data_IF_602819713120
#
_entry.id   IF_602819713120
#
_cell.length_a   1.000
_cell.length_b   1.000
_cell.length_c   1.000
_cell.angle_alpha   90.00
_cell.angle_beta   90.00
_cell.angle_gamma   90.00
#
_symmetry.space_group_name_H-M   'P 1'
#
loop_
_entity.id
_entity.type
_entity.pdbx_description
1 polymer ?
#
# COMPACT_ATOMS: atom_id res chain seq x y z
N UNK A 1 -19.90 -10.39 -7.77
CA UNK A 1 -19.19 -10.78 -6.76
C UNK A 1 -19.40 -12.16 -6.06
N UNK A 2 -18.29 -12.56 -5.57
CA UNK A 2 -17.76 -13.81 -4.65
C UNK A 2 -18.96 -13.42 -3.55
N UNK A 3 -19.00 -14.57 -2.32
CA UNK A 3 -19.47 -14.17 -1.18
C UNK A 3 -17.96 -14.39 0.00
N UNK A 4 -17.37 -15.52 -0.57
CA UNK A 4 -16.49 -15.93 0.87
C UNK A 4 -15.14 -16.85 -0.28
N UNK A 5 -13.92 -15.85 -0.17
CA UNK A 5 -13.00 -17.02 -0.16
C UNK A 5 -12.71 -17.89 0.91
N UNK A 6 -12.11 -19.11 0.80
CA UNK A 6 -11.63 -20.19 1.49
C UNK A 6 -10.84 -20.17 1.72
N UNK A 7 -10.16 -19.89 3.22
CA UNK A 7 -9.04 -20.08 3.82
C UNK A 7 -8.92 -21.03 4.36
N UNK A 8 -9.49 -21.79 4.58
CA UNK A 8 -9.86 -23.10 5.93
C UNK A 8 -8.15 -24.16 5.35
N UNK A 9 -7.97 -24.30 3.97
CA UNK A 9 -6.46 -24.76 3.89
C UNK A 9 -5.20 -24.06 4.80
N UNK A 10 -5.37 -23.09 5.47
CA UNK A 10 -4.41 -22.05 6.22
C UNK A 10 -5.17 -22.17 7.68
N UNK A 11 -5.88 -23.20 8.22
CA UNK A 11 -6.42 -23.16 9.51
C UNK A 11 -4.97 -23.08 10.78
N UNK A 12 -4.28 -24.11 10.34
CA UNK A 12 -3.05 -24.40 11.25
C UNK A 12 -1.78 -23.34 11.01
N UNK A 13 -2.16 -22.04 10.57
CA UNK A 13 -1.41 -21.13 10.06
C UNK A 13 -1.93 -20.02 11.21
N UNK A 14 -0.92 -19.30 12.22
CA UNK A 14 -1.86 -18.22 13.68
C UNK A 14 -1.25 -16.71 13.02
N UNK A 15 -1.72 -15.91 13.30
CA UNK A 15 -1.90 -14.26 13.06
C UNK A 15 -1.19 -13.50 14.42
N UNK A 16 -0.51 -13.08 14.84
CA UNK A 16 -0.74 -12.49 16.19
C UNK A 16 -1.03 -10.72 16.27
N UNK A 17 -1.83 -10.78 16.49
CA UNK A 17 -2.41 -8.89 16.28
C UNK A 17 -1.26 -8.40 17.74
N UNK A 18 -1.77 -7.46 17.92
CA UNK A 18 -1.15 -6.22 17.99
C UNK A 18 -0.90 -6.38 19.91
N UNK A 19 -2.40 -6.94 19.93
CA UNK A 19 -2.68 -7.55 21.33
C UNK A 19 -2.18 -8.33 22.16
N UNK A 20 -1.09 -9.21 21.21
CA UNK A 20 -0.72 -10.42 21.67
C UNK A 20 -1.79 -11.40 21.21
N UNK A 21 -2.75 -11.35 20.95
CA UNK A 21 -3.65 -12.54 20.77
C UNK A 21 -3.32 -13.39 19.25
N UNK A 22 -3.41 -14.79 19.37
CA UNK A 22 -3.38 -15.10 18.25
C UNK A 22 -4.63 -15.74 17.48
N UNK A 23 -4.79 -15.71 16.24
CA UNK A 23 -6.16 -16.06 15.48
C UNK A 23 -5.42 -17.13 14.42
N UNK A 24 -6.29 -18.16 14.04
CA UNK A 24 -6.25 -18.57 12.69
C UNK A 24 -6.22 -17.93 11.63
N UNK A 25 -5.40 -17.97 10.79
CA UNK A 25 -5.42 -17.30 9.61
C UNK A 25 -6.56 -17.24 8.14
N UNK A 26 -7.42 -17.85 8.91
CA UNK A 26 -8.59 -18.39 7.82
C UNK A 26 -9.85 -17.64 9.06
N UNK A 27 -9.57 -17.22 10.26
CA UNK A 27 -10.50 -16.23 10.85
C UNK A 27 -10.41 -14.91 10.67
N UNK A 28 -11.75 -14.35 10.40
CA UNK A 28 -11.64 -12.65 9.70
C UNK A 28 -11.34 -11.75 11.00
N UNK A 29 -10.62 -10.88 10.50
CA UNK A 29 -10.03 -9.74 11.59
C UNK A 29 -10.21 -8.42 11.05
N UNK A 30 -11.32 -7.50 12.03
CA UNK A 30 -10.91 -6.48 11.51
C UNK A 30 -10.62 -5.09 12.72
N UNK A 31 -9.81 -4.22 12.77
CA UNK A 31 -9.74 -2.89 13.26
C UNK A 31 -9.99 -1.48 12.31
N UNK A 32 -10.62 -0.94 12.96
CA UNK A 32 -11.07 0.01 12.18
C UNK A 32 -10.51 1.74 13.10
N UNK A 33 -10.32 2.74 12.35
CA UNK A 33 -10.21 4.03 13.09
C UNK A 33 -10.58 5.51 12.13
N UNK A 34 -11.60 5.77 12.64
CA UNK A 34 -11.81 7.27 11.94
C UNK A 34 -10.32 7.83 11.92
N UNK A 35 -10.45 8.22 10.09
CA UNK A 35 -9.11 9.33 10.15
C UNK A 35 -9.84 10.94 9.57
N UNK A 36 -11.14 10.46 9.04
CA UNK A 36 -11.41 12.18 8.87
C UNK A 36 -13.15 12.02 8.52
N UNK A 37 -14.26 13.07 8.62
CA UNK A 37 -15.49 12.67 8.38
C UNK A 37 -15.57 11.79 7.17
N UNK A 38 -16.75 10.92 7.28
CA UNK A 38 -16.56 9.97 6.25
C UNK A 38 -15.23 9.18 5.80
N UNK A 39 -14.31 8.45 6.38
CA UNK A 39 -12.85 7.97 6.18
C UNK A 39 -12.27 7.26 7.19
N UNK A 40 -12.49 6.18 6.88
CA UNK A 40 -12.09 5.48 7.67
C UNK A 40 -10.68 4.43 7.17
N UNK A 41 -9.87 4.49 8.11
CA UNK A 41 -8.59 3.22 8.17
C UNK A 41 -9.07 1.83 8.60
N UNK A 42 -8.77 0.83 7.94
CA UNK A 42 -9.12 -0.61 8.13
C UNK A 42 -7.66 -1.08 8.16
N UNK A 43 -7.78 -2.36 9.24
CA UNK A 43 -6.57 -2.93 9.20
C UNK A 43 -7.23 -4.72 8.84
N UNK A 44 -6.87 -5.66 8.12
CA UNK A 44 -7.79 -6.89 7.92
C UNK A 44 -6.21 -7.92 8.55
N UNK A 45 -5.41 -7.92 7.53
CA UNK A 45 -4.01 -8.63 7.89
C UNK A 45 -2.94 -7.47 6.69
N UNK A 46 -1.58 -8.09 7.21
CA UNK A 46 -0.85 -6.65 6.30
C UNK A 46 -1.01 -4.76 6.08
N UNK A 47 -1.28 -4.66 5.04
CA UNK A 47 -1.40 -3.13 4.97
C UNK A 47 -2.56 -2.78 5.41
N UNK A 48 -2.97 -1.22 5.66
CA UNK A 48 -3.89 -0.60 5.34
C UNK A 48 -4.88 -0.58 4.45
N UNK A 49 -6.05 -1.15 4.62
CA UNK A 49 -6.72 -0.01 3.32
C UNK A 49 -8.08 0.85 4.11
N UNK A 50 -8.64 1.71 3.49
CA UNK A 50 -9.27 2.77 3.65
C UNK A 50 -10.74 2.63 2.87
N UNK A 51 -11.79 3.41 3.83
CA UNK A 51 -13.06 3.70 3.20
C UNK A 51 -13.24 5.02 2.94
N UNK A 52 -13.91 5.60 1.76
CA UNK A 52 -14.06 6.57 1.33
C UNK A 52 -15.30 6.79 1.38
N UNK A 53 -16.43 7.85 2.10
CA UNK A 53 -17.87 8.09 2.39
C UNK A 53 -17.78 9.36 1.38
N UNK A 54 -18.52 9.15 -0.02
CA UNK A 54 -19.16 10.49 -0.52
C UNK A 54 -20.75 10.76 0.00
N UNK A 55 -21.49 11.58 -0.99
CA UNK A 55 -22.79 11.74 -0.64
C UNK A 55 -24.09 10.43 -0.98
N UNK A 56 -22.86 9.83 -2.29
CA UNK A 56 -23.89 8.99 -3.58
C UNK A 56 -23.33 7.47 -2.94
N UNK A 57 -21.77 7.34 -2.68
CA UNK A 57 -21.72 5.87 -2.75
C UNK A 57 -20.48 5.92 -1.91
N UNK A 58 -19.47 5.40 -1.07
CA UNK A 58 -18.81 5.16 -0.53
C UNK A 58 -17.41 3.84 -1.56
N UNK A 59 -16.39 4.26 -1.39
CA UNK A 59 -15.25 3.59 -2.20
C UNK A 59 -13.82 2.88 -1.42
N UNK A 60 -14.00 1.62 -1.28
CA UNK A 60 -12.88 1.44 -1.01
C UNK A 60 -11.68 2.00 -1.54
N UNK A 61 -10.34 1.73 -1.00
CA UNK A 61 -9.37 2.17 -1.39
C UNK A 61 -7.74 0.72 -0.61
N UNK A 62 -7.95 0.17 -1.77
CA UNK A 62 -6.98 -1.04 -1.66
C UNK A 62 -7.62 -2.09 -0.53
N UNK A 63 -7.27 -3.55 -0.51
CA UNK A 63 -8.62 -4.56 0.27
C UNK A 63 -7.90 -5.47 1.35
N UNK A 64 -6.74 -5.35 1.34
CA UNK A 64 -5.92 -6.58 2.12
C UNK A 64 -6.02 -7.83 1.51
N UNK A 65 -4.90 -8.85 2.84
CA UNK A 65 -5.10 -10.25 2.08
C UNK A 65 -6.06 -11.15 3.19
N UNK A 66 -6.22 -10.43 4.02
CA UNK A 66 -6.76 -11.24 5.42
C UNK A 66 -8.15 -11.94 4.80
N UNK A 67 -8.50 -12.87 5.78
CA UNK A 67 -9.72 -13.76 5.91
C UNK A 67 -11.05 -12.86 5.69
N UNK A 68 -11.96 -13.32 5.18
CA UNK A 68 -13.40 -12.62 5.74
C UNK A 68 -13.44 -11.64 4.21
N UNK A 69 -15.42 -11.14 4.22
CA UNK A 69 -15.83 -10.59 3.79
C UNK A 69 -15.26 -8.92 3.77
N UNK A 70 -13.95 -8.36 3.30
CA UNK A 70 -13.83 -7.08 3.71
C UNK A 70 -15.35 -5.57 3.12
N UNK A 71 -15.55 -6.28 1.79
CA UNK A 71 -17.04 -5.15 1.50
C UNK A 71 -17.87 -5.24 2.47
N UNK A 72 -18.18 -6.61 2.68
CA UNK A 72 -19.16 -6.70 3.81
C UNK A 72 -19.31 -5.98 4.76
N UNK A 73 -18.08 -5.71 5.70
CA UNK A 73 -17.42 -5.35 6.28
C UNK A 73 -17.28 -3.74 6.84
N UNK A 74 -16.71 -3.60 5.27
CA UNK A 74 -16.93 -2.14 5.16
C UNK A 74 -18.42 -1.51 5.16
N UNK A 75 -18.99 -1.96 4.31
CA UNK A 75 -20.66 -1.59 4.33
C UNK A 75 -21.35 -1.39 5.94
N UNK A 76 -20.48 -1.83 6.81
CA UNK A 76 -21.50 -1.93 8.58
C UNK A 76 -20.88 -0.30 8.84
N UNK A 77 -19.65 0.78 8.10
CA UNK A 77 -19.52 1.91 8.81
C UNK A 77 -20.51 2.51 7.92
N UNK A 78 -21.21 2.54 6.65
CA UNK A 78 -21.57 3.47 5.97
C UNK A 78 -23.25 3.09 5.60
N UNK A 79 -24.09 3.70 5.44
CA UNK A 79 -25.16 3.91 4.84
C UNK A 79 -25.28 3.77 2.76
N UNK A 80 -23.81 4.48 2.73
CA UNK A 80 -23.75 4.76 1.00
C UNK A 80 -23.69 3.15 0.63
N UNK A 81 -23.88 2.71 -0.71
CA UNK A 81 -23.50 1.56 -0.86
C UNK A 81 -21.92 1.51 -1.19
N UNK A 82 -21.35 0.39 -0.69
CA UNK A 82 -19.65 0.16 -0.98
C UNK A 82 -19.75 -0.99 -2.08
N UNK A 83 -19.85 -0.57 -3.05
CA UNK A 83 -19.77 -1.61 -4.63
C UNK A 83 -18.42 -1.43 -4.93
N UNK A 84 -17.68 -1.01 -5.44
CA UNK A 84 -16.41 -0.45 -5.86
C UNK A 84 -15.37 -0.46 -5.21
N UNK A 85 -13.60 -0.86 -5.27
CA UNK A 85 -12.49 -0.48 -4.96
C UNK A 85 -11.59 -0.09 -5.64
N UNK A 86 -10.79 1.50 -5.69
CA UNK A 86 -9.65 1.74 -6.07
C UNK A 86 -8.37 1.07 -5.34
N UNK A 87 -6.97 0.55 -6.64
CA UNK A 87 -6.10 -0.18 -5.98
C UNK A 87 -5.28 1.04 -6.07
N UNK A 88 -4.34 1.29 -4.85
CA UNK A 88 -3.01 1.81 -5.37
C UNK A 88 -1.71 1.03 -6.23
N UNK A 89 -1.85 0.47 -5.99
CA UNK A 89 -0.95 -0.93 -6.93
C UNK A 89 -1.13 -2.20 -6.80
N UNK A 90 -0.27 -3.07 -7.52
CA UNK A 90 -0.33 -4.46 -7.94
C UNK A 90 -0.07 -5.51 -6.97
N UNK A 91 0.23 -5.23 -5.65
CA UNK A 91 0.71 -5.63 -4.91
C UNK A 91 -0.05 -6.05 -4.02
N UNK A 92 0.06 -8.03 -3.60
CA UNK A 92 -1.12 -9.16 -3.26
C UNK A 92 -1.82 -8.27 -1.76
N UNK A 93 -1.20 -7.65 -0.95
CA UNK A 93 -2.08 -7.43 0.11
C UNK A 93 -2.50 -5.69 -0.07
N UNK A 94 -2.73 -5.38 -1.67
CA UNK A 94 -3.54 -4.78 -1.58
C UNK A 94 -4.58 -4.98 -2.41
N UNK A 95 -4.20 -6.32 -3.61
CA UNK A 95 -5.47 -6.72 -4.05
C UNK A 95 -5.89 -7.85 -4.14
N UNK A 96 -5.89 -8.69 -3.03
CA UNK A 96 -6.41 -9.99 -2.86
C UNK A 96 -8.00 -10.44 -2.81
N UNK A 97 -8.43 -9.08 -1.95
CA UNK A 97 -9.79 -9.40 -1.76
C UNK A 97 -10.56 -8.25 -2.93
N UNK A 98 -10.14 -7.94 -3.71
CA UNK A 98 -10.53 -7.49 -4.71
C UNK A 98 -12.06 -8.02 -5.55
N UNK A 99 -12.28 -9.34 -5.41
CA UNK A 99 -13.03 -10.06 -5.88
C UNK A 99 -14.51 -10.03 -4.97
N UNK A 100 -14.76 -9.69 -4.08
CA UNK A 100 -15.85 -8.98 -3.07
C UNK A 100 -16.30 -7.60 -4.13
N UNK A 101 -15.66 -7.04 -4.95
CA UNK A 101 -16.29 -5.88 -5.61
C UNK A 101 -16.79 -6.06 -6.86
N UNK A 102 -17.94 -4.75 -6.69
CA UNK A 102 -18.19 -5.34 -8.39
C UNK A 102 -17.47 -4.75 -9.82
N UNK A 103 -16.44 -3.72 -9.18
CA UNK A 103 -15.50 -3.56 -10.61
C UNK A 103 -13.94 -2.55 -9.29
N UNK A 104 -13.26 -2.92 -9.78
CA UNK A 104 -11.83 -2.73 -9.66
C UNK A 104 -10.93 -1.75 -10.04
N UNK A 105 -11.10 -0.04 -9.27
CA UNK A 105 -10.41 0.64 -10.47
C UNK A 105 -8.47 0.25 -10.37
N UNK A 106 -8.01 0.76 -11.09
CA UNK A 106 -6.47 0.41 -10.82
C UNK A 106 -6.05 1.00 -12.55
N UNK A 107 -4.56 1.10 -12.44
CA UNK A 107 -3.51 1.63 -13.40
C UNK A 107 -4.01 0.23 -14.53
N UNK A 108 -3.41 1.03 -15.53
CA UNK A 108 -2.93 -0.48 -16.72
C UNK A 108 -1.85 -1.16 -16.27
N UNK A 109 -0.60 -0.65 -15.56
CA UNK A 109 0.49 -1.34 -15.38
C UNK A 109 -0.52 -2.52 -14.05
N UNK A 110 -0.87 -1.98 -13.05
CA UNK A 110 -1.59 -2.93 -12.55
C UNK A 110 -2.44 -3.72 -12.75
N UNK A 111 -3.32 -3.82 -13.92
CA UNK A 111 -3.93 -4.75 -14.43
C UNK A 111 -3.64 -6.35 -14.41
N UNK A 112 -2.47 -6.62 -15.17
CA UNK A 112 -1.79 -7.79 -15.45
C UNK A 112 -1.72 -8.18 -13.93
N UNK A 113 -0.84 -7.70 -12.98
CA UNK A 113 -0.68 -7.92 -11.93
C UNK A 113 -1.03 -7.76 -10.52
N UNK A 114 -2.23 -7.60 -10.68
CA UNK A 114 -3.67 -7.54 -9.40
C UNK A 114 -3.96 -9.00 -9.26
N UNK A 115 -3.71 -9.02 -8.11
CA UNK A 115 -4.66 -10.48 -7.22
C UNK A 115 -3.61 -11.75 -7.62
N UNK A 116 -2.72 -11.55 -7.80
CA UNK A 116 -1.36 -12.60 -7.77
C UNK A 116 -1.11 -12.89 -6.75
N UNK A 117 -1.38 -14.21 -6.38
CA UNK A 117 -1.10 -14.47 -4.93
C UNK A 117 0.37 -14.76 -4.19
N UNK A 118 1.13 -14.36 -3.22
CA UNK A 118 2.09 -14.21 -2.66
C UNK A 118 2.29 -15.75 -1.83
N UNK A 119 3.34 -16.80 -1.90
CA UNK A 119 3.55 -18.12 -1.43
C UNK A 119 3.28 -18.05 -0.14
N UNK A 120 2.85 -17.98 0.84
CA UNK A 120 2.50 -18.41 1.79
C UNK A 120 0.64 -18.50 1.81
N UNK A 121 -0.01 -17.91 0.54
CA UNK A 121 -1.35 -18.18 0.07
C UNK A 121 -1.30 -19.30 -0.78
N UNK A 122 -0.44 -19.96 -0.84
CA UNK A 122 -0.60 -21.45 -1.47
C UNK A 122 -1.68 -22.18 -1.18
N UNK A 123 -1.94 -22.50 -2.13
CA UNK A 123 -3.47 -23.56 -1.84
C UNK A 123 -4.69 -22.78 -1.30
N UNK A 124 -4.92 -20.88 -1.65
CA UNK A 124 -6.11 -20.35 -1.48
C UNK A 124 -6.49 -20.37 -3.41
N UNK A 125 -8.06 -20.37 -2.84
CA UNK A 125 -8.29 -19.47 -5.09
C UNK A 125 -9.02 -18.17 -4.28
N UNK A 126 -8.21 -17.23 -4.84
CA UNK A 126 -7.87 -15.73 -5.50
C UNK A 126 -9.23 -15.44 -6.79
N UNK A 127 -10.39 -15.35 -6.57
CA UNK A 127 -10.83 -15.23 -8.08
C UNK A 127 -10.26 -13.82 -8.60
N UNK A 128 -9.85 -13.63 -10.03
CA UNK A 128 -9.77 -12.51 -10.67
C UNK A 128 -10.80 -12.14 -11.62
N UNK A 129 -11.34 -12.74 -12.16
CA UNK A 129 -12.76 -12.24 -12.99
C UNK A 129 -13.80 -11.67 -12.32
N UNK A 130 -13.26 -10.22 -12.20
CA UNK A 130 -14.10 -9.17 -11.37
C UNK A 130 -13.77 -8.18 -12.42
N UNK A 131 -14.42 -7.21 -12.69
CA UNK A 131 -14.89 -5.94 -13.56
C UNK A 131 -13.42 -5.14 -13.12
N UNK A 132 -12.71 -4.70 -14.16
CA UNK A 132 -11.66 -3.86 -14.09
C UNK A 132 -11.52 -2.70 -15.07
N UNK A 133 -11.64 -1.51 -13.85
CA UNK A 133 -11.73 -0.40 -14.69
C UNK A 133 -9.89 0.58 -14.79
N UNK A 134 -9.71 0.95 -16.05
CA UNK A 134 -8.43 1.70 -16.03
C UNK A 134 -8.39 2.88 -15.67
N UNK A 135 -7.62 3.59 -14.87
CA UNK A 135 -7.55 4.82 -14.82
C UNK A 135 -6.34 5.59 -15.08
N UNK A 136 -5.83 6.17 -14.97
CA UNK A 136 -4.87 7.10 -15.73
C UNK A 136 -4.61 8.91 -14.85
N UNK A 137 -3.30 9.51 -15.17
CA UNK A 137 -2.68 10.55 -14.38
C UNK A 137 -4.03 11.74 -14.67
N UNK A 138 -4.71 12.21 -13.51
CA UNK A 138 -5.78 13.15 -13.71
C UNK A 138 -6.76 13.03 -13.74
N UNK A 139 -7.03 11.76 -13.80
CA UNK A 139 -9.03 11.10 -13.58
C UNK A 139 -9.27 11.33 -12.37
N UNK A 140 -10.44 11.85 -12.28
CA UNK A 140 -11.40 11.92 -10.87
C UNK A 140 -12.36 11.23 -10.60
N UNK A 141 -12.55 10.40 -9.77
CA UNK A 141 -13.65 9.55 -9.08
C UNK A 141 -14.24 10.58 -8.30
N UNK A 142 -15.30 10.39 -8.55
CA UNK A 142 -16.91 11.49 -7.88
C UNK A 142 -17.45 10.55 -7.29
N UNK A 143 -17.89 10.53 -5.97
CA UNK A 143 -18.54 9.88 -4.83
C UNK A 143 -19.86 11.03 -4.32
N UNK A 144 -20.43 11.56 -5.49
CA UNK A 144 -21.39 12.47 -4.75
C UNK A 144 -20.99 13.35 -4.00
N UNK A 145 -20.11 14.13 -4.45
CA UNK A 145 -19.35 16.08 -3.62
C UNK A 145 -18.46 15.87 -3.38
N UNK A 146 -17.68 15.11 -3.26
CA UNK A 146 -16.66 14.45 -2.68
C UNK A 146 -15.40 13.50 -4.20
N UNK A 147 -14.61 14.17 -4.13
CA UNK A 147 -13.32 13.50 -5.54
C UNK A 147 -12.30 13.19 -5.09
N UNK A 148 -11.66 11.85 -5.61
CA UNK A 148 -10.57 11.34 -5.59
C UNK A 148 -9.76 12.17 -7.07
N UNK A 149 -9.10 12.71 -6.96
CA UNK A 149 -8.37 13.18 -8.32
C UNK A 149 -6.90 11.95 -8.48
N UNK A 150 -6.78 11.19 -9.48
CA UNK A 150 -5.68 10.37 -9.85
C UNK A 150 -4.35 10.26 -10.11
N UNK A 151 -3.35 10.47 -9.23
CA UNK A 151 -2.05 10.81 -9.43
C UNK A 151 -0.76 9.69 -10.27
N UNK A 152 -0.32 9.62 -11.21
CA UNK A 152 0.30 8.45 -11.31
C UNK A 152 1.67 8.74 -10.71
N UNK A 153 2.34 8.23 -10.02
CA UNK A 153 3.77 8.03 -9.26
C UNK A 153 4.15 6.59 -8.98
N UNK A 154 4.67 5.53 -10.54
CA UNK A 154 5.38 4.34 -10.27
C UNK A 154 6.90 4.56 -9.87
N UNK A 155 7.22 4.09 -8.42
CA UNK A 155 8.13 3.69 -8.38
C UNK A 155 8.67 2.47 -7.31
N UNK A 156 7.77 2.20 -6.30
CA UNK A 156 7.01 1.36 -5.34
C UNK A 156 6.74 0.58 -6.14
N UNK A 157 5.73 0.34 -7.08
CA UNK A 157 5.04 -0.84 -8.31
C UNK A 157 5.10 -0.01 -9.37
N UNK A 158 5.28 -0.47 -10.46
CA UNK A 158 5.18 -0.30 -11.79
C UNK A 158 3.70 0.14 -12.08
N UNK A 159 2.81 0.17 -11.53
CA UNK A 159 1.66 0.51 -11.67
C UNK A 159 0.76 1.89 -10.42
N UNK A 160 2.23 2.26 -9.36
CA UNK A 160 1.73 2.72 -8.58
C UNK A 160 0.55 4.31 -8.76
N UNK A 161 -0.69 4.43 -8.18
CA UNK A 161 -0.81 5.49 -8.22
C UNK A 161 -1.38 6.14 -6.75
N UNK A 162 -1.27 7.37 -6.45
CA UNK A 162 -1.98 8.30 -5.43
C UNK A 162 -3.40 9.02 -5.54
N UNK A 163 -4.55 8.84 -4.59
CA UNK A 163 -5.49 9.41 -5.39
C UNK A 163 -6.02 10.71 -3.94
N UNK A 164 -5.98 12.24 -4.47
CA UNK A 164 -5.92 12.95 -3.01
C UNK A 164 -7.66 13.39 -3.21
N UNK A 165 -7.48 13.50 -1.98
CA UNK A 165 -9.08 14.05 -1.48
C UNK A 165 -8.46 15.44 -0.85
N UNK A 166 -8.88 16.09 -1.85
CA UNK A 166 -8.59 17.78 -0.94
C UNK A 166 -9.81 18.37 -0.33
N UNK A 167 -10.78 17.62 -0.13
CA UNK A 167 -11.91 18.17 0.92
C UNK A 167 -11.24 17.54 2.14
N UNK A 168 -11.05 16.99 2.73
CA UNK A 168 -10.24 16.14 4.26
C UNK A 168 -9.08 16.58 4.25
N UNK A 169 -7.99 17.09 3.01
CA UNK A 169 -6.75 16.76 3.15
C UNK A 169 -6.07 15.47 3.08
N UNK A 170 -6.37 14.67 2.78
CA UNK A 170 -5.83 13.08 2.22
C UNK A 170 -5.37 12.64 1.15
N UNK A 171 -4.23 12.46 0.80
CA UNK A 171 -3.72 11.63 -0.31
C UNK A 171 -3.04 10.39 0.41
N UNK A 172 -3.57 9.68 -0.78
CA UNK A 172 -3.52 7.91 0.03
C UNK A 172 -2.39 7.51 -1.32
N UNK A 173 -1.48 6.39 -0.90
CA UNK A 173 -0.44 6.63 -1.81
C UNK A 173 0.19 5.21 -1.62
N UNK A 174 -0.43 4.49 -0.88
CA UNK A 174 -0.25 3.35 -0.88
C UNK A 174 1.28 2.80 -0.19
N UNK A 175 2.04 2.14 -0.42
CA UNK A 175 3.62 1.68 -0.40
C UNK A 175 4.77 2.94 -0.96
N UNK A 176 4.19 3.94 -1.22
CA UNK A 176 5.02 5.09 -2.16
C UNK A 176 6.29 5.35 -0.88
N UNK A 177 5.79 5.80 0.19
CA UNK A 177 5.81 6.55 1.48
C UNK A 177 6.19 6.13 2.52
N UNK A 178 7.35 6.14 3.19
CA UNK A 178 7.94 5.49 4.21
C UNK A 178 8.72 6.39 4.65
N UNK A 179 8.48 6.48 6.49
CA UNK A 179 9.47 7.53 6.92
C UNK A 179 10.34 6.44 7.65
N UNK A 180 11.71 7.28 8.17
CA UNK A 180 12.68 6.75 9.02
C UNK A 180 12.22 5.69 10.40
N UNK A 181 12.83 4.46 10.27
CA UNK A 181 14.19 4.32 9.74
C UNK A 181 14.24 3.38 8.36
N UNK A 182 12.68 3.34 7.94
CA UNK A 182 12.71 2.38 6.70
C UNK A 182 13.38 3.62 4.82
N UNK A 183 12.62 4.52 5.22
CA UNK A 183 12.82 5.46 4.54
C UNK A 183 12.24 5.18 2.91
N UNK A 184 13.13 5.00 1.50
CA UNK A 184 12.66 4.76 0.20
C UNK A 184 13.80 4.14 -0.27
N UNK A 185 13.63 2.46 -0.95
CA UNK A 185 14.31 1.94 -2.18
C UNK A 185 13.94 2.00 -3.20
N UNK A 186 14.85 3.07 -4.08
CA UNK A 186 14.03 3.66 -5.39
C UNK A 186 14.47 2.24 -6.38
N UNK A 187 13.29 1.91 -6.93
CA UNK A 187 13.43 1.13 -8.20
C UNK A 187 13.46 2.00 -9.85
N UNK A 188 13.33 3.10 -10.04
CA UNK A 188 13.87 4.04 -10.89
C UNK A 188 14.90 4.99 -10.48
N UNK A 189 15.01 6.08 -11.58
CA UNK A 189 16.17 6.93 -11.20
C UNK A 189 15.43 8.16 -10.60
N UNK A 190 16.43 8.63 -9.80
CA UNK A 190 16.46 9.74 -8.99
C UNK A 190 15.41 10.77 -9.55
N UNK A 191 16.07 11.08 -10.67
CA UNK A 191 15.61 11.66 -11.57
C UNK A 191 13.40 11.77 -12.08
N UNK A 192 13.35 10.86 -12.75
CA UNK A 192 12.04 10.03 -12.18
C UNK A 192 11.59 10.09 -11.12
N UNK A 193 11.81 10.01 -10.01
CA UNK A 193 11.55 9.99 -8.55
C UNK A 193 11.20 11.56 -8.31
N UNK A 194 12.15 12.32 -8.41
CA UNK A 194 11.62 13.94 -8.45
C UNK A 194 10.46 14.51 -9.41
N UNK A 195 10.67 13.70 -10.41
CA UNK A 195 9.51 13.79 -11.31
C UNK A 195 8.04 13.79 -11.06
N UNK A 196 7.96 12.31 -9.98
CA UNK A 196 6.88 12.19 -9.28
C UNK A 196 6.29 13.24 -8.24
N UNK A 197 7.36 13.57 -7.55
CA UNK A 197 7.20 14.53 -6.19
C UNK A 197 6.85 16.09 -6.79
N UNK A 198 6.97 16.24 -8.33
CA UNK A 198 7.40 17.61 -8.54
C UNK A 198 5.48 17.70 -8.89
N UNK A 199 4.96 16.70 -9.54
CA UNK A 199 3.42 16.39 -9.34
C UNK A 199 2.67 16.91 -8.11
N UNK A 200 3.08 15.95 -7.24
CA UNK A 200 2.53 16.22 -5.61
C UNK A 200 3.19 17.57 -5.01
N UNK A 201 4.02 18.26 -5.39
CA UNK A 201 4.21 19.61 -4.52
C UNK A 201 3.64 20.45 -5.65
N UNK A 202 2.93 20.31 -6.64
CA UNK A 202 2.19 21.40 -7.59
C UNK A 202 0.42 21.18 -6.38
N UNK A 203 0.47 20.39 -5.96
CA UNK A 203 -0.99 20.30 -5.18
C UNK A 203 -0.59 20.49 -3.53
N UNK A 204 0.74 20.56 -3.52
CA UNK A 204 0.86 20.48 -1.86
C UNK A 204 0.28 20.66 -0.28
N UNK A 205 -0.28 22.28 -1.21
CA UNK A 205 -1.22 22.59 -0.19
C UNK A 205 -2.41 22.05 -0.17
N UNK A 206 -3.05 20.89 -0.73
CA UNK A 206 -4.32 20.48 -1.09
C UNK A 206 -4.78 19.42 0.09
N UNK A 207 -3.27 19.03 0.63
CA UNK A 207 -3.05 17.73 1.76
C UNK A 207 -2.44 17.86 3.27
N UNK A 208 -2.73 17.14 4.14
CA UNK A 208 -2.04 17.52 5.01
C UNK A 208 -0.92 16.64 5.59
N UNK A 209 -1.64 15.14 5.29
CA UNK A 209 -1.66 13.86 5.68
C UNK A 209 -1.89 12.95 4.69
N UNK A 210 -0.90 11.59 4.71
CA UNK A 210 -0.51 10.62 3.58
C UNK A 210 -1.18 9.32 4.39
N UNK A 211 -2.49 9.04 3.64
CA UNK A 211 -2.91 7.62 3.80
C UNK A 211 -2.12 6.38 3.24
N UNK A 212 -0.82 6.03 3.75
CA UNK A 212 -0.03 4.71 3.36
C UNK A 212 -0.82 3.35 3.72
N UNK A 213 -0.23 2.24 3.16
CA UNK A 213 -0.43 0.85 3.41
C UNK A 213 0.32 1.02 4.68
N UNK A 214 1.24 1.14 5.40
CA UNK A 214 1.93 1.81 6.86
C UNK A 214 1.23 2.52 7.73
N UNK A 215 0.14 3.48 7.59
CA UNK A 215 -1.03 4.28 8.08
C UNK A 215 -0.55 5.31 7.39
N UNK A 216 -1.00 6.21 8.50
CA UNK A 216 -1.32 7.53 8.18
C UNK A 216 0.07 8.31 8.80
N UNK A 217 0.05 8.96 7.63
CA UNK A 217 1.87 9.80 7.96
C UNK A 217 1.78 11.41 7.75
N UNK A 218 2.42 12.32 8.14
CA UNK A 218 2.36 13.77 7.53
C UNK A 218 2.74 13.78 6.15
N UNK A 219 2.11 14.55 6.04
CA UNK A 219 2.14 15.11 4.73
C UNK A 219 3.54 16.01 4.38
N UNK A 220 4.26 16.45 5.08
CA UNK A 220 5.82 16.35 5.38
C UNK A 220 6.65 15.80 4.84
N UNK A 221 6.61 14.42 4.77
CA UNK A 221 7.56 13.78 4.20
C UNK A 221 7.67 13.79 2.56
N UNK A 222 6.55 13.80 1.92
CA UNK A 222 6.28 14.42 0.37
C UNK A 222 7.64 15.26 0.24
N UNK A 223 7.85 16.87 1.05
CA UNK A 223 8.33 17.99 1.17
C UNK A 223 10.24 17.26 1.33
N UNK A 224 10.08 16.19 2.14
CA UNK A 224 11.47 15.60 3.09
C UNK A 224 12.06 15.07 1.67
N UNK A 225 11.07 13.93 1.21
CA UNK A 225 11.55 13.69 -0.29
C UNK A 225 12.16 14.39 -1.13
N UNK A 226 11.45 15.33 -1.67
CA UNK A 226 11.70 16.45 -2.45
C UNK A 226 13.09 16.76 -2.41
N UNK A 227 13.47 17.03 -0.93
CA UNK A 227 14.63 18.19 -0.79
C UNK A 227 15.53 16.80 -0.98
N UNK A 228 15.38 15.98 -0.11
CA UNK A 228 16.61 14.74 -0.62
C UNK A 228 16.91 14.21 -1.65
N UNK A 229 15.86 14.49 -3.13
CA UNK A 229 16.18 13.61 -4.40
C UNK A 229 16.91 15.30 -4.85
N UNK A 230 16.34 16.20 -4.64
CA UNK A 230 17.12 17.12 -4.89
C UNK A 230 18.40 17.32 -4.66
N UNK A 231 18.67 17.13 -3.74
CA UNK A 231 20.09 17.21 -3.10
C UNK A 231 20.79 16.14 -3.50
N UNK A 232 20.64 15.18 -4.05
CA UNK A 232 21.19 13.90 -4.48
C UNK A 232 21.41 14.53 -5.76
N UNK A 233 20.36 14.99 -7.19
CA UNK A 233 20.45 15.48 -8.14
C UNK A 233 21.74 16.64 -8.59
N UNK A 234 21.73 17.56 -7.49
CA UNK A 234 22.88 18.82 -7.11
C UNK A 234 24.31 18.46 -7.20
N UNK A 235 24.39 17.07 -7.22
CA UNK A 235 25.30 16.19 -7.25
C UNK A 235 26.31 15.68 -5.80
N UNK A 236 25.47 15.71 -4.74
CA UNK A 236 26.05 14.92 -3.56
C UNK A 236 25.65 13.51 -3.78
N UNK A 237 26.55 12.69 -3.49
CA UNK A 237 26.38 11.43 -3.42
C UNK A 237 26.51 10.86 -2.10
N UNK A 238 25.31 9.32 -2.06
CA UNK A 238 25.58 9.46 -0.70
C UNK A 238 26.37 7.98 -0.19
N UNK A 239 25.99 7.77 0.78
CA UNK A 239 27.27 6.97 1.53
C UNK A 239 27.00 5.37 0.60
N UNK A 240 28.09 4.03 0.66
CA UNK A 240 27.82 3.23 0.78
C UNK A 240 27.14 2.53 1.93
N UNK A 241 27.11 3.15 3.15
CA UNK A 241 26.86 2.34 4.12
C UNK A 241 25.21 1.60 4.28
N UNK A 242 24.86 0.40 4.25
CA UNK A 242 23.72 -0.17 4.32
C UNK A 242 23.85 -1.25 5.10
N UNK A 243 22.87 -1.19 6.23
CA UNK A 243 22.89 -2.88 7.25
C UNK A 243 21.61 -3.09 6.77
N UNK A 244 21.54 -3.87 6.02
CA UNK A 244 20.25 -5.29 5.62
C UNK A 244 19.73 -4.77 7.08
N UNK A 245 18.53 -4.74 7.26
CA UNK A 245 17.73 -5.42 8.10
C UNK A 245 17.08 -6.87 8.54
N UNK A 246 17.37 -7.61 9.91
CA UNK A 246 17.74 -8.77 9.67
C UNK A 246 15.95 -9.68 9.29
N UNK A 247 16.36 -10.78 8.32
CA UNK A 247 14.47 -11.01 7.88
C UNK A 247 14.17 -11.48 8.90
N UNK A 248 12.52 -11.16 8.86
CA UNK A 248 12.08 -11.29 10.30
C UNK A 248 11.80 -13.15 10.43
N UNK A 249 12.63 -13.57 11.84
CA UNK A 249 12.04 -14.77 12.40
C UNK A 249 10.64 -15.24 11.95
N UNK A 250 10.74 -16.84 11.38
CA UNK A 250 9.01 -17.29 11.81
C UNK A 250 8.87 -17.54 12.72
N UNK A 251 8.07 -17.38 13.42
CA UNK A 251 8.03 -18.35 14.87
C UNK A 251 6.89 -18.84 14.75
N UNK A 252 7.28 -20.57 16.01
CA UNK A 252 6.01 -21.63 15.65
C UNK A 252 5.58 -21.19 17.32
N UNK A 253 4.62 -22.07 17.46
CA UNK A 253 4.00 -22.05 18.85
C UNK A 253 4.49 -23.42 19.48
N UNK A 254 3.51 -24.20 20.49
CA UNK A 254 4.28 -25.17 21.06
C UNK A 254 4.05 -26.20 20.40
N UNK A 255 2.78 -26.39 19.26
CA UNK A 255 2.25 -27.29 18.14
C UNK A 255 2.60 -27.04 17.05
N UNK A 256 4.11 -26.41 17.08
CA UNK A 256 4.81 -26.04 15.49
C UNK A 256 4.16 -25.31 14.67
N UNK A 257 2.78 -24.97 15.19
CA UNK A 257 2.27 -24.30 13.90
C UNK A 257 2.90 -22.75 13.75
N UNK A 258 2.87 -22.13 12.43
CA UNK A 258 3.40 -21.09 11.96
C UNK A 258 2.73 -19.79 12.72
N UNK A 259 3.84 -18.65 12.93
CA UNK A 259 3.15 -17.82 13.41
C UNK A 259 3.24 -16.28 12.84
N UNK A 260 2.19 -16.11 11.85
CA UNK A 260 2.86 -14.63 11.41
C UNK A 260 2.45 -13.38 12.24
N UNK A 261 2.98 -12.21 11.53
CA UNK A 261 2.60 -11.18 12.41
C UNK A 261 2.03 -10.38 11.61
N UNK A 262 0.55 -9.44 12.52
CA UNK A 262 -0.64 -9.02 11.41
C UNK A 262 0.06 -7.86 10.38
N UNK A 263 0.85 -7.13 10.78
CA UNK A 263 1.77 -6.40 10.07
C UNK A 263 2.63 -6.30 9.17
N UNK A 264 3.46 -7.35 9.44
CA UNK A 264 4.59 -8.14 8.93
C UNK A 264 4.45 -9.03 7.97
N UNK A 265 5.14 -8.42 6.48
CA UNK A 265 5.41 -9.60 5.38
C UNK A 265 5.92 -10.71 6.32
N UNK A 266 4.90 -12.03 5.54
CA UNK A 266 5.49 -13.48 5.62
C UNK A 266 7.09 -13.84 5.42
N UNK A 267 7.67 -14.25 5.71
CA UNK A 267 9.21 -14.58 5.37
C UNK A 267 9.52 -15.27 4.34
N UNK A 268 8.78 -16.00 3.73
CA UNK A 268 8.35 -17.05 2.22
C UNK A 268 8.17 -15.48 1.13
N UNK A 269 7.33 -14.70 1.67
CA UNK A 269 6.81 -13.40 0.37
C UNK A 269 7.49 -12.78 0.21
N UNK A 270 9.11 -12.32 1.10
CA UNK A 270 10.29 -11.74 0.70
C UNK A 270 11.04 -12.25 -0.08
N UNK A 271 10.74 -11.35 -1.30
CA UNK A 271 12.00 -11.32 -2.50
C UNK A 271 13.07 -11.13 -2.06
N UNK A 272 13.95 -11.80 -1.94
CA UNK A 272 15.47 -11.67 -1.97
C UNK A 272 16.33 -11.57 -3.37
N UNK A 273 16.37 -10.51 -3.57
CA UNK A 273 17.54 -9.47 -4.35
C UNK A 273 18.85 -10.09 -3.92
N UNK A 274 19.53 -10.39 -4.58
CA UNK A 274 20.70 -10.23 -4.21
C UNK A 274 21.45 -8.71 -4.79
N UNK A 275 21.49 -8.00 -4.15
CA UNK A 275 21.08 -6.66 -4.88
C UNK A 275 22.46 -6.20 -4.99
N UNK A 276 22.94 -5.62 -5.94
CA UNK A 276 24.10 -5.41 -6.95
C UNK A 276 25.20 -3.68 -5.56
N UNK A 277 25.52 -4.31 -4.58
CA UNK A 277 25.97 -3.89 -3.40
C UNK A 277 26.77 -2.93 -3.74
N UNK A 278 27.49 -2.60 -4.68
CA UNK A 278 28.65 -1.67 -4.93
C UNK A 278 28.41 -0.74 -5.70
N UNK A 279 26.92 -0.14 -5.98
CA UNK A 279 26.33 0.39 -6.80
C UNK A 279 24.91 1.17 -5.93
N UNK A 280 24.66 0.73 -4.94
CA UNK A 280 23.54 1.04 -4.21
C UNK A 280 24.18 2.64 -3.41
N UNK A 281 23.87 3.56 -3.03
CA UNK A 281 23.68 4.93 -2.19
C UNK A 281 23.00 5.24 -1.08
N UNK A 282 23.31 5.23 -0.04
CA UNK A 282 22.34 5.66 1.17
C UNK A 282 22.49 7.69 1.10
N UNK A 283 21.34 8.07 1.10
CA UNK A 283 21.58 9.33 1.15
C UNK A 283 20.39 9.50 2.40
N UNK A 284 21.32 10.30 3.57
CA UNK A 284 20.33 10.86 4.60
C UNK A 284 20.21 12.68 4.34
N UNK A 285 19.23 12.85 4.30
CA UNK A 285 18.84 14.45 3.85
C UNK A 285 17.58 14.49 4.04
N UNK A 286 17.50 16.11 4.87
CA UNK A 286 16.48 16.74 5.27
C UNK A 286 15.06 15.73 6.52
N UNK A 287 15.63 14.94 7.22
CA UNK A 287 15.38 13.71 7.85
C UNK A 287 14.53 12.81 7.16
N UNK A 288 15.24 12.77 6.34
CA UNK A 288 14.25 11.22 5.47
C UNK A 288 15.61 10.56 3.85
N UNK A 289 15.59 9.27 4.48
CA UNK A 289 16.31 8.18 3.37
C UNK A 289 15.97 7.68 2.24
N UNK A 290 16.90 8.36 1.11
CA UNK A 290 16.47 7.76 -0.11
C UNK A 290 17.82 6.61 -0.01
N UNK A 291 17.47 5.56 -0.60
CA UNK A 291 18.59 4.55 -1.46
C UNK A 291 18.37 4.39 -2.56
N UNK A 292 19.56 4.40 -3.75
CA UNK A 292 19.53 4.90 -5.06
C UNK A 292 20.26 3.95 -5.75
N UNK A 293 20.27 3.46 -6.71
CA UNK A 293 21.30 2.89 -7.97
C UNK A 293 21.97 4.65 -8.67
N UNK A 294 23.31 4.59 -8.12
CA UNK A 294 24.28 5.67 -8.91
C UNK A 294 24.29 5.77 -9.88
N UNK A 295 24.28 4.54 -10.77
CA UNK A 295 24.50 5.16 -12.20
C UNK A 295 22.85 5.05 -13.10
N UNK A 296 21.27 4.85 -12.12
CA UNK A 296 20.19 5.60 -12.36
C UNK A 296 19.77 7.08 -12.03
N UNK A 297 20.60 7.96 -11.47
CA UNK A 297 20.37 9.21 -10.97
C UNK A 297 20.18 9.96 -11.95
N UNK A 298 20.34 10.36 -13.20
CA UNK A 298 19.93 10.96 -14.12
C UNK A 298 18.40 10.08 -14.61
N UNK A 299 17.91 9.25 -14.89
CA UNK A 299 17.20 8.37 -15.27
C UNK A 299 15.87 9.38 -15.32
#
# INVERSE_FOLDING_TARGET
>A
MIKTIDFSCKHDRLIRNSDGSLLPMDEPYYEVESVAPGTWKILSSGDYSYLVEGEEEAIAIDTGYGAGNIREYLQTLTDKPVKNVINTHDHFDHTANNAYFEMAYMSKETEPLATIPFPSFEGIEFPRDYKKVIVDDGDVIDLGGRTLTIFKIPDHAVGSIAMLDSREKLLYTGDEFMPLPMGKHLNIGVKSFLGHLEKLMAVRDQFDRLCGGGGVLNANLVNQFYDCASYILAGHEGSREFAPGKPPKQPEDAARRIIYDRRMPHPEDLHREDDGNEFLRCMDYAGIRIVYDIRKVYE
#
